data_IF_571813193050
#
_entry.id   IF_571813193050
#
_cell.length_a   1.000
_cell.length_b   1.000
_cell.length_c   1.000
_cell.angle_alpha   90.00
_cell.angle_beta   90.00
_cell.angle_gamma   90.00
#
_symmetry.space_group_name_H-M   'P 1'
#
loop_
_entity.id
_entity.type
_entity.pdbx_description
1 polymer ?
#
# COMPACT_ATOMS: atom_id res chain seq x y z
N UNK A 1 -1.90 -23.15 -12.97
CA UNK A 1 -0.78 -22.57 -12.84
C UNK A 1 -0.32 -21.82 -11.48
N UNK A 2 0.31 -22.40 -10.75
CA UNK A 2 0.50 -22.20 -9.43
C UNK A 2 1.37 -21.11 -9.36
N UNK A 3 1.36 -19.75 -9.66
CA UNK A 3 1.97 -18.25 -9.37
C UNK A 3 2.47 -18.44 -8.05
N UNK A 4 4.00 -18.96 -7.70
CA UNK A 4 4.91 -18.63 -6.43
C UNK A 4 3.93 -17.50 -5.83
N UNK A 5 3.88 -17.55 -4.58
CA UNK A 5 2.48 -15.99 -3.86
C UNK A 5 3.78 -14.36 -3.95
N UNK A 6 5.06 -15.13 -3.85
CA UNK A 6 6.03 -13.83 -3.70
C UNK A 6 5.21 -12.78 -5.75
N UNK A 7 5.45 -13.50 -6.84
CA UNK A 7 5.14 -13.17 -7.86
C UNK A 7 4.07 -12.55 -7.84
N UNK A 8 2.78 -13.05 -7.10
CA UNK A 8 1.25 -13.24 -7.36
C UNK A 8 1.34 -11.49 -6.32
N UNK A 9 1.76 -11.23 -5.56
CA UNK A 9 2.32 -10.64 -4.55
C UNK A 9 2.68 -8.98 -5.45
N UNK A 10 3.77 -9.17 -6.02
CA UNK A 10 4.43 -8.07 -7.04
C UNK A 10 3.60 -7.74 -7.86
N UNK A 11 2.87 -8.80 -8.75
CA UNK A 11 2.03 -8.49 -9.69
C UNK A 11 0.37 -7.61 -8.95
N UNK A 12 -0.46 -8.19 -7.93
CA UNK A 12 -0.93 -7.31 -7.58
C UNK A 12 -0.60 -5.97 -7.25
N UNK A 13 0.86 -5.73 -6.47
CA UNK A 13 1.29 -4.35 -5.89
C UNK A 13 1.12 -3.78 -7.16
N UNK A 14 1.62 -3.90 -8.40
CA UNK A 14 1.97 -3.24 -9.42
C UNK A 14 1.10 -2.82 -10.40
N UNK A 15 0.11 -3.86 -10.65
CA UNK A 15 -1.39 -3.48 -11.76
C UNK A 15 -1.87 -2.73 -10.62
N UNK A 16 -1.81 -2.59 -9.32
CA UNK A 16 -2.79 -1.44 -8.47
C UNK A 16 -2.19 0.00 -8.29
N UNK A 17 -0.77 -0.06 -8.84
CA UNK A 17 0.19 1.17 -9.00
C UNK A 17 -0.09 1.60 -10.46
N UNK A 18 -0.35 0.47 -10.87
CA UNK A 18 -0.79 1.32 -13.03
C UNK A 18 -2.12 1.68 -13.23
N UNK A 19 -3.36 1.28 -12.17
CA UNK A 19 -4.19 1.54 -12.15
C UNK A 19 -4.43 2.62 -11.26
N UNK A 20 -3.80 3.06 -10.11
CA UNK A 20 -3.72 4.24 -9.86
C UNK A 20 -3.35 5.15 -10.44
N UNK A 21 -2.01 5.12 -11.46
CA UNK A 21 -0.99 6.51 -12.30
C UNK A 21 -3.06 6.82 -13.12
N UNK A 22 -2.96 5.63 -13.66
CA UNK A 22 -4.42 6.01 -14.50
C UNK A 22 -5.43 6.84 -14.27
N UNK A 23 -5.88 6.32 -12.76
CA UNK A 23 -7.03 7.18 -11.97
C UNK A 23 -6.73 8.64 -11.82
N UNK A 24 -5.79 8.75 -11.43
CA UNK A 24 -4.92 10.03 -10.82
C UNK A 24 -4.50 11.38 -12.06
N UNK A 25 -4.52 10.40 -13.07
CA UNK A 25 -4.85 10.99 -14.29
C UNK A 25 -5.81 12.04 -14.76
N UNK A 26 -7.08 10.86 -14.68
CA UNK A 26 -8.45 11.28 -14.57
C UNK A 26 -8.89 12.27 -13.59
N UNK A 27 -8.40 11.96 -12.59
CA UNK A 27 -8.46 12.93 -11.38
C UNK A 27 -8.57 14.42 -11.59
N UNK A 28 -7.06 14.55 -12.09
CA UNK A 28 -6.53 15.78 -12.73
C UNK A 28 -7.18 16.26 -13.81
N UNK A 29 -7.62 15.98 -14.87
CA UNK A 29 -9.19 16.64 -16.03
C UNK A 29 -9.86 16.46 -15.33
N UNK A 30 -10.58 15.88 -14.59
CA UNK A 30 -11.70 16.24 -13.74
C UNK A 30 -11.70 17.36 -13.27
N UNK A 31 -10.46 17.83 -12.04
CA UNK A 31 -10.55 18.48 -11.38
C UNK A 31 -10.17 19.97 -12.01
N UNK A 32 -9.74 19.88 -12.90
CA UNK A 32 -8.90 20.94 -13.76
C UNK A 32 -10.38 21.63 -14.42
N UNK A 33 -11.09 21.06 -15.48
CA UNK A 33 -12.24 21.24 -16.28
C UNK A 33 -13.48 21.04 -15.96
N UNK A 34 -14.00 20.39 -14.64
CA UNK A 34 -15.11 20.14 -14.26
C UNK A 34 -15.68 20.36 -13.24
N UNK A 35 -14.61 20.04 -12.04
CA UNK A 35 -15.26 20.22 -10.59
C UNK A 35 -13.95 20.95 -9.93
N UNK A 36 -14.15 22.23 -9.82
CA UNK A 36 -12.90 22.98 -9.29
C UNK A 36 -13.05 23.05 -7.51
N UNK A 37 -13.80 22.32 -6.70
CA UNK A 37 -14.66 22.93 -5.31
C UNK A 37 -13.82 21.15 -5.10
N UNK A 38 -13.02 21.18 -4.22
CA UNK A 38 -11.91 20.05 -3.96
C UNK A 38 -13.01 19.15 -3.04
N UNK A 39 -14.50 20.02 -2.12
CA UNK A 39 -15.30 18.92 -0.71
C UNK A 39 -16.14 19.02 -2.05
N UNK A 40 -16.39 19.55 -2.92
CA UNK A 40 -17.82 18.71 -3.54
C UNK A 40 -17.72 17.65 -4.17
N UNK A 41 -15.76 17.51 -5.35
CA UNK A 41 -15.68 16.73 -5.96
C UNK A 41 -15.20 15.50 -4.80
N UNK A 42 -14.74 15.23 -3.82
CA UNK A 42 -14.49 14.52 -2.79
C UNK A 42 -15.87 13.62 -2.75
N UNK A 43 -17.26 14.38 -2.10
CA UNK A 43 -18.16 14.05 -2.24
C UNK A 43 -19.00 13.42 -3.36
N UNK A 44 -18.98 13.87 -4.66
CA UNK A 44 -18.81 13.41 -5.76
C UNK A 44 -18.44 11.85 -6.29
N UNK A 45 -17.14 11.68 -6.14
CA UNK A 45 -16.37 10.28 -6.02
C UNK A 45 -16.33 9.89 -5.01
N UNK A 46 -17.01 9.87 -3.64
CA UNK A 46 -17.47 8.77 -3.16
C UNK A 46 -18.83 8.10 -3.52
N UNK A 47 -19.46 9.21 -3.88
CA UNK A 47 -21.14 8.68 -4.38
C UNK A 47 -20.94 7.63 -5.39
N UNK A 48 -20.45 8.42 -6.60
CA UNK A 48 -20.25 7.34 -8.10
C UNK A 48 -19.34 6.30 -7.87
N UNK A 49 -18.55 6.15 -6.39
CA UNK A 49 -17.55 4.92 -6.33
C UNK A 49 -18.09 4.27 -5.78
N UNK A 50 -19.07 4.21 -5.17
CA UNK A 50 -20.37 3.36 -4.21
C UNK A 50 -21.19 2.79 -5.21
N UNK A 51 -21.77 3.57 -6.43
CA UNK A 51 -22.31 3.15 -7.24
C UNK A 51 -21.45 2.03 -7.92
N UNK A 52 -20.23 2.60 -8.22
CA UNK A 52 -19.12 1.31 -9.09
C UNK A 52 -19.16 0.01 -8.91
N UNK A 53 -18.67 0.81 -7.58
CA UNK A 53 -18.10 -0.61 -6.13
C UNK A 53 -19.25 -1.53 -5.90
N UNK A 54 -20.64 -1.50 -6.05
CA UNK A 54 -21.54 -1.83 -5.93
C UNK A 54 -21.95 -2.99 -7.34
N UNK A 55 -22.67 -2.11 -8.88
CA UNK A 55 -22.15 -2.71 -10.05
C UNK A 55 -20.88 -3.78 -10.14
N UNK A 56 -19.71 -3.91 -9.74
CA UNK A 56 -18.59 -4.64 -10.00
C UNK A 56 -19.05 -5.40 -8.76
N UNK A 57 -18.88 -5.23 -7.58
CA UNK A 57 -19.14 -6.21 -6.52
C UNK A 57 -20.44 -7.28 -6.98
N UNK A 58 -21.48 -7.04 -7.76
CA UNK A 58 -22.38 -7.91 -8.47
C UNK A 58 -22.62 -8.20 -9.61
N UNK A 59 -21.66 -8.06 -10.15
CA UNK A 59 -21.26 -8.45 -11.30
C UNK A 59 -19.71 -9.23 -11.38
N UNK A 60 -18.98 -9.42 -10.51
CA UNK A 60 -18.13 -10.23 -10.10
C UNK A 60 -18.57 -11.57 -9.05
N UNK A 61 -20.04 -11.19 -8.47
CA UNK A 61 -20.22 -12.49 -7.89
C UNK A 61 -21.18 -13.15 -8.50
N UNK A 62 -21.43 -12.88 -10.02
CA UNK A 62 -22.01 -13.99 -11.38
C UNK A 62 -21.44 -15.47 -10.64
N UNK A 63 -22.26 -16.41 -10.82
CA UNK A 63 -21.32 -17.62 -10.67
C UNK A 63 -20.99 -18.56 -12.59
N UNK A 64 -19.85 -18.54 -12.19
CA UNK A 64 -19.76 -19.39 -13.94
C UNK A 64 -18.46 -20.47 -13.66
N UNK A 65 -19.23 -21.72 -13.79
CA UNK A 65 -18.39 -23.07 -13.26
C UNK A 65 -17.89 -23.32 -11.99
N UNK A 66 -19.06 -23.12 -11.36
CA UNK A 66 -18.78 -23.49 -9.90
C UNK A 66 -18.26 -22.39 -8.90
N UNK A 67 -17.80 -21.24 -9.76
CA UNK A 67 -16.91 -20.21 -8.81
C UNK A 67 -17.50 -18.98 -9.26
N UNK A 68 -17.50 -17.76 -8.32
CA UNK A 68 -18.02 -16.42 -9.11
C UNK A 68 -16.55 -16.09 -10.12
N UNK A 69 -17.27 -15.29 -10.38
CA UNK A 69 -16.06 -14.18 -11.39
C UNK A 69 -14.95 -13.90 -10.82
N UNK A 70 -15.52 -13.12 -9.67
CA UNK A 70 -14.21 -12.56 -8.88
C UNK A 70 -13.34 -13.46 -8.08
N UNK A 71 -14.19 -14.50 -7.88
CA UNK A 71 -13.24 -15.79 -6.98
C UNK A 71 -12.01 -16.21 -8.40
N UNK A 72 -12.48 -16.42 -9.84
CA UNK A 72 -11.73 -16.54 -10.44
C UNK A 72 -10.64 -15.54 -10.84
N UNK A 73 -11.33 -14.31 -10.96
CA UNK A 73 -10.17 -13.51 -11.56
C UNK A 73 -9.58 -12.35 -11.11
N UNK A 74 -9.91 -12.31 -9.29
CA UNK A 74 -9.65 -10.79 -9.03
C UNK A 74 -9.30 -11.46 -7.00
N UNK A 75 -10.19 -12.33 -6.51
CA UNK A 75 -9.75 -13.00 -5.29
C UNK A 75 -10.30 -14.22 -5.00
N UNK A 76 -9.66 -15.10 -4.65
CA UNK A 76 -10.07 -16.46 -4.70
C UNK A 76 -11.01 -16.64 -3.72
N UNK A 77 -10.64 -16.40 -2.65
CA UNK A 77 -11.93 -16.14 -0.90
C UNK A 77 -12.89 -15.41 -1.61
N UNK A 78 -13.06 -14.25 -2.60
CA UNK A 78 -14.46 -14.25 -2.92
C UNK A 78 -15.41 -15.04 -3.34
N UNK A 79 -16.71 -15.10 -2.96
CA UNK A 79 -17.63 -15.63 -3.71
C UNK A 79 -19.07 -14.97 -3.80
N UNK A 80 -19.30 -14.61 -3.12
CA UNK A 80 -20.53 -13.26 -3.23
C UNK A 80 -20.40 -11.87 -2.28
N UNK A 81 -21.09 -11.29 -2.57
CA UNK A 81 -21.49 -9.63 -1.98
C UNK A 81 -22.38 -10.27 -0.90
N UNK A 82 -21.47 -9.78 0.61
CA UNK A 82 -22.20 -10.08 1.81
C UNK A 82 -22.20 -9.47 2.82
N UNK A 83 -23.26 -9.32 3.61
CA UNK A 83 -23.24 -8.45 4.36
C UNK A 83 -21.79 -8.54 5.98
N UNK A 84 -22.04 -7.00 6.15
CA UNK A 84 -20.92 -6.93 7.50
C UNK A 84 -21.52 -7.59 8.43
N UNK A 85 -19.71 -8.05 8.82
CA UNK A 85 -20.38 -9.26 10.47
C UNK A 85 -19.61 -7.70 11.67
N UNK A 86 -20.42 -8.17 12.79
CA UNK A 86 -19.59 -7.85 14.13
C UNK A 86 -17.93 -7.38 14.15
N UNK A 87 -17.57 -8.55 13.90
CA UNK A 87 -16.11 -8.54 13.70
C UNK A 87 -15.49 -7.50 13.40
N UNK A 88 -15.81 -7.31 11.75
CA UNK A 88 -15.61 -6.19 10.73
C UNK A 88 -15.35 -4.81 10.75
N UNK A 89 -16.91 -4.19 11.52
CA UNK A 89 -17.86 -3.25 11.66
C UNK A 89 -16.53 -1.94 12.09
N UNK A 90 -15.91 -2.51 13.37
CA UNK A 90 -14.66 -0.99 13.82
C UNK A 90 -13.45 -1.43 13.01
N UNK A 91 -12.67 -2.19 12.29
CA UNK A 91 -11.47 -1.82 11.97
C UNK A 91 -12.21 -1.19 10.10
N UNK A 92 -13.83 -1.64 9.61
CA UNK A 92 -14.38 -1.01 8.74
C UNK A 92 -14.36 0.32 8.31
N UNK A 93 -15.07 0.85 9.82
CA UNK A 93 -15.10 2.29 10.10
C UNK A 93 -13.68 3.03 10.05
N UNK A 94 -12.72 2.68 11.15
CA UNK A 94 -11.52 3.30 11.38
C UNK A 94 -10.80 3.34 9.91
N UNK A 95 -10.87 2.45 9.00
CA UNK A 95 -10.12 2.27 7.58
C UNK A 95 -10.98 3.13 6.51
N UNK A 96 -12.20 3.54 6.82
CA UNK A 96 -13.46 4.35 5.88
C UNK A 96 -13.21 5.61 6.49
N UNK A 97 -12.92 5.98 7.87
CA UNK A 97 -12.14 7.62 8.74
C UNK A 97 -11.01 7.63 7.57
N UNK A 98 -9.79 6.89 7.64
CA UNK A 98 -8.24 6.90 7.05
C UNK A 98 -8.55 7.32 5.55
N UNK A 99 -9.64 6.67 5.05
CA UNK A 99 -9.67 7.10 3.56
C UNK A 99 -10.53 8.19 3.10
N UNK A 100 -11.82 8.47 3.80
CA UNK A 100 -12.34 9.75 3.89
C UNK A 100 -11.34 11.14 4.00
N UNK A 101 -10.83 11.33 4.76
CA UNK A 101 -9.47 12.06 5.56
C UNK A 101 -8.57 12.35 4.13
N UNK A 102 -7.59 11.03 3.97
CA UNK A 102 -6.85 10.98 2.64
C UNK A 102 -7.33 11.97 1.31
N UNK A 103 -9.12 10.97 1.34
CA UNK A 103 -9.26 11.57 0.33
C UNK A 103 -9.51 13.03 -0.32
N UNK A 104 -10.05 13.97 0.92
CA UNK A 104 -10.52 15.02 1.05
C UNK A 104 -8.92 15.40 0.95
N UNK A 105 -8.16 15.73 1.58
CA UNK A 105 -6.80 16.19 1.69
C UNK A 105 -6.24 15.86 0.19
N UNK A 106 -6.12 14.71 -0.54
CA UNK A 106 -6.10 14.61 -1.80
C UNK A 106 -6.51 15.54 -2.81
N UNK A 107 -7.69 15.59 -2.47
CA UNK A 107 -8.57 16.69 -3.78
C UNK A 107 -8.09 18.45 -3.39
N UNK A 108 -8.38 18.75 -2.28
CA UNK A 108 -7.56 19.94 -1.52
C UNK A 108 -5.83 20.05 -2.08
N UNK A 109 -5.06 19.11 -2.02
CA UNK A 109 -3.86 19.25 -2.37
C UNK A 109 -3.79 19.24 -4.36
N UNK A 110 -4.74 18.52 -4.92
CA UNK A 110 -4.50 18.49 -6.12
C UNK A 110 -5.26 20.14 -6.85
N UNK A 111 -5.95 20.82 -6.01
CA UNK A 111 -6.90 22.00 -6.36
C UNK A 111 -5.78 22.99 -6.25
N UNK A 112 -4.48 22.48 -4.99
CA UNK A 112 -3.76 23.47 -5.34
C UNK A 112 -2.76 23.48 -5.91
N UNK A 113 -2.27 22.34 -6.35
CA UNK A 113 -0.59 21.99 -7.04
C UNK A 113 -1.16 21.50 -9.09
N UNK A 114 -2.11 21.06 -8.67
CA UNK A 114 -2.84 20.81 -10.47
C UNK A 114 -2.25 19.76 -10.92
N UNK A 115 -0.97 19.21 -10.69
CA UNK A 115 -0.21 18.15 -11.13
C UNK A 115 -0.40 17.11 -10.23
N UNK A 116 -0.78 16.21 -11.12
CA UNK A 116 -0.31 14.68 -10.24
C UNK A 116 0.94 13.88 -9.82
N UNK A 117 1.45 14.66 -10.86
CA UNK A 117 3.40 13.71 -10.48
C UNK A 117 3.68 14.42 -9.53
N UNK A 118 3.24 15.48 -8.93
CA UNK A 118 3.66 16.27 -7.53
C UNK A 118 3.28 15.53 -6.17
N UNK A 119 1.73 15.49 -6.66
CA UNK A 119 0.74 14.83 -5.61
C UNK A 119 1.34 13.71 -5.12
N UNK A 120 1.00 12.72 -6.42
CA UNK A 120 1.04 11.36 -6.29
C UNK A 120 2.60 11.02 -4.86
N UNK A 121 3.92 11.53 -5.32
CA UNK A 121 4.88 11.30 -4.30
C UNK A 121 4.93 11.70 -2.99
N UNK A 122 4.05 13.08 -2.41
CA UNK A 122 3.75 13.37 -1.35
C UNK A 122 2.94 12.66 -0.44
N UNK A 123 2.46 11.20 -0.81
CA UNK A 123 1.36 10.59 -0.75
C UNK A 123 1.72 9.06 -0.20
N UNK A 124 3.67 9.11 -0.64
CA UNK A 124 4.46 8.16 -0.35
C UNK A 124 5.41 8.21 0.93
N UNK A 125 5.13 9.71 1.09
CA UNK A 125 5.84 9.65 3.06
C UNK A 125 5.17 8.66 3.73
N UNK A 126 3.56 7.91 3.36
CA UNK A 126 2.92 7.21 4.53
C UNK A 126 3.78 5.99 4.79
N UNK A 127 4.44 5.32 4.06
CA UNK A 127 5.97 4.39 4.07
C UNK A 127 6.46 4.79 5.64
N UNK A 128 6.97 6.05 5.85
CA UNK A 128 7.83 6.24 7.22
C UNK A 128 6.60 5.72 8.40
N UNK A 129 5.34 6.39 8.12
CA UNK A 129 3.94 5.76 9.16
C UNK A 129 4.14 4.68 9.38
N UNK A 130 3.87 4.21 8.34
CA UNK A 130 3.30 2.50 8.24
C UNK A 130 4.68 1.83 8.95
N UNK A 131 6.15 2.37 8.59
CA UNK A 131 7.25 1.20 9.37
C UNK A 131 6.99 1.82 10.62
N UNK A 132 6.75 3.16 11.00
CA UNK A 132 6.97 3.30 12.74
C UNK A 132 5.56 2.95 13.21
N UNK A 133 4.33 2.86 12.71
CA UNK A 133 3.26 2.12 13.02
C UNK A 133 3.27 0.38 13.25
N UNK A 134 3.96 -0.24 12.12
CA UNK A 134 4.16 -1.67 12.56
C UNK A 134 5.38 -2.14 13.49
N UNK A 135 6.34 -1.43 13.57
CA UNK A 135 7.23 -1.41 14.73
C UNK A 135 6.51 -1.12 15.83
N UNK A 136 5.52 -0.26 16.26
CA UNK A 136 5.03 0.00 17.64
C UNK A 136 3.85 -1.53 17.56
N UNK A 137 3.09 -1.43 16.58
CA UNK A 137 1.79 -2.76 16.49
C UNK A 137 2.51 -3.85 16.68
N UNK A 138 3.09 -4.27 15.85
CA UNK A 138 3.68 -5.43 15.49
C UNK A 138 5.01 -6.18 16.47
N UNK A 139 5.17 -4.91 17.02
CA UNK A 139 6.59 -5.01 18.41
C UNK A 139 8.09 -5.53 17.18
N UNK A 140 7.85 -5.36 16.06
CA UNK A 140 8.70 -5.35 14.98
C UNK A 140 9.97 -4.33 14.84
N UNK A 141 10.71 -4.31 15.37
CA UNK A 141 12.05 -3.04 14.84
C UNK A 141 12.38 -3.15 13.69
N UNK A 142 12.34 -1.81 12.46
CA UNK A 142 12.35 -1.58 11.39
C UNK A 142 13.90 -1.92 11.03
N UNK A 143 14.54 -2.47 10.58
CA UNK A 143 15.92 -2.19 9.94
C UNK A 143 16.88 -1.31 9.30
N UNK A 144 17.52 -0.76 10.02
CA UNK A 144 18.37 0.58 9.77
C UNK A 144 18.06 0.84 7.69
N UNK A 145 18.26 -0.15 6.76
CA UNK A 145 17.80 -0.89 5.37
C UNK A 145 16.52 0.02 5.24
N UNK A 146 15.17 -0.54 6.01
CA UNK A 146 14.11 0.00 5.94
C UNK A 146 13.60 1.56 6.24
N UNK A 147 14.38 1.93 7.10
CA UNK A 147 14.81 2.66 7.45
C UNK A 147 15.73 4.28 6.63
N UNK A 148 16.26 3.68 6.20
CA UNK A 148 17.28 4.16 5.00
C UNK A 148 16.74 4.60 3.81
N UNK A 149 16.03 3.36 3.48
CA UNK A 149 14.92 3.11 2.38
C UNK A 149 14.02 4.47 2.56
N UNK A 150 12.94 4.22 3.67
CA UNK A 150 12.02 4.73 3.88
C UNK A 150 12.40 6.76 3.65
N UNK A 151 13.36 6.94 4.22
CA UNK A 151 14.33 8.12 4.33
C UNK A 151 14.20 8.58 2.71
N UNK A 152 15.14 7.93 1.92
CA UNK A 152 15.45 8.02 0.88
C UNK A 152 14.01 8.38 -0.03
N UNK A 153 13.14 7.65 -0.01
CA UNK A 153 11.63 7.48 -0.67
C UNK A 153 11.53 8.98 -0.34
N UNK A 154 11.43 8.73 1.20
CA UNK A 154 10.49 10.60 1.65
C UNK A 154 11.66 11.49 1.16
N UNK A 155 12.80 11.49 0.77
CA UNK A 155 13.73 13.13 -0.14
C UNK A 155 13.51 12.68 -1.36
N UNK A 156 13.48 11.52 -1.61
CA UNK A 156 13.18 11.65 -3.17
C UNK A 156 11.85 12.30 -3.54
N UNK A 157 10.60 11.76 -2.86
CA UNK A 157 9.29 12.40 -2.68
C UNK A 157 9.68 14.04 -2.55
N UNK A 158 10.03 14.45 -1.60
CA UNK A 158 10.10 15.99 -1.10
C UNK A 158 10.97 16.84 -2.46
N UNK A 159 12.07 16.29 -3.19
CA UNK A 159 12.73 16.62 -4.43
C UNK A 159 11.51 16.79 -5.46
N UNK A 160 11.27 15.58 -5.70
CA UNK A 160 10.41 15.50 -6.87
C UNK A 160 8.94 16.86 -6.52
N UNK A 161 8.42 17.20 -5.81
CA UNK A 161 6.96 18.22 -5.19
C UNK A 161 7.91 19.35 -5.11
N UNK A 162 8.83 20.40 -5.52
CA UNK A 162 9.21 21.72 -5.43
C UNK A 162 8.77 21.92 -6.61
N UNK A 163 7.84 22.79 -6.42
CA UNK A 163 6.93 23.78 -7.40
C UNK A 163 7.91 24.14 -8.17
N UNK A 164 7.44 24.40 -9.61
CA UNK A 164 7.77 24.95 -10.62
C UNK A 164 8.65 26.51 -10.52
N UNK A 165 7.86 27.73 -9.38
CA UNK A 165 8.29 28.55 -9.25
C UNK A 165 10.09 28.64 -8.02
N UNK A 166 10.13 27.31 -7.48
CA UNK A 166 10.71 27.12 -6.46
C UNK A 166 9.93 27.42 -4.77
N UNK A 167 8.71 28.12 -5.09
CA UNK A 167 8.09 28.25 -3.43
C UNK A 167 7.95 27.55 -2.98
N UNK A 168 7.95 26.96 -1.47
CA UNK A 168 7.39 25.74 -0.86
C UNK A 168 6.35 26.21 -0.07
N UNK A 169 5.04 25.25 -0.86
CA UNK A 169 3.49 25.66 -0.22
C UNK A 169 3.31 24.88 0.92
N UNK A 170 4.34 26.01 2.02
CA UNK A 170 3.57 25.02 3.62
C UNK A 170 2.24 24.91 3.35
N UNK A 171 1.68 25.30 3.12
CA UNK A 171 -0.09 24.67 3.03
C UNK A 171 -0.05 23.13 3.00
N UNK A 172 0.54 22.94 1.36
CA UNK A 172 0.79 21.72 0.76
C UNK A 172 1.40 20.58 1.64
N UNK A 173 2.30 21.26 2.19
CA UNK A 173 3.09 20.49 3.62
C UNK A 173 2.42 19.75 4.03
N UNK A 174 1.65 20.99 5.02
CA UNK A 174 0.64 20.47 6.26
C UNK A 174 -0.41 19.38 6.02
N UNK A 175 -1.22 20.09 4.87
CA UNK A 175 -2.07 18.70 4.53
C UNK A 175 -0.87 17.61 4.09
N UNK A 176 -0.26 17.07 3.80
CA UNK A 176 0.63 15.96 3.18
C UNK A 176 0.91 15.47 4.76
N UNK A 177 1.43 15.86 5.59
CA UNK A 177 1.93 15.40 6.76
C UNK A 177 0.96 15.27 7.81
N UNK A 178 -0.42 15.77 8.26
CA UNK A 178 -1.08 15.67 9.10
C UNK A 178 -2.06 15.18 8.71
N UNK A 179 -2.95 15.29 6.98
CA UNK A 179 -4.21 14.71 7.03
C UNK A 179 -3.95 13.60 5.92
N UNK A 180 -3.42 13.84 4.86
CA UNK A 180 -2.99 12.72 3.79
C UNK A 180 -2.41 11.31 4.22
N UNK A 181 -0.85 11.24 4.80
CA UNK A 181 -0.36 10.47 5.39
C UNK A 181 -0.82 9.72 6.44
N UNK A 182 -1.37 10.48 7.50
CA UNK A 182 -1.77 9.79 8.48
C UNK A 182 -3.25 9.19 8.36
N UNK A 183 -3.78 10.01 7.36
CA UNK A 183 -5.10 9.43 6.58
C UNK A 183 -5.30 7.92 6.12
N UNK A 184 -4.10 8.02 5.17
CA UNK A 184 -4.02 6.48 4.08
C UNK A 184 -3.07 5.23 5.57
N UNK A 185 -2.04 5.71 6.48
CA UNK A 185 -1.64 4.76 7.24
C UNK A 185 -3.05 4.29 7.97
N UNK A 186 -3.87 5.11 8.68
CA UNK A 186 -4.91 4.61 9.21
C UNK A 186 -5.68 3.58 8.23
N UNK A 187 -5.77 3.99 7.10
CA UNK A 187 -6.63 3.46 6.17
C UNK A 187 -6.23 1.86 5.77
N UNK A 188 -4.89 2.02 5.30
CA UNK A 188 -3.53 0.97 5.65
C UNK A 188 -3.98 -0.25 6.14
N UNK A 189 -3.44 0.00 7.60
CA UNK A 189 -3.49 -1.01 8.30
C UNK A 189 -4.66 -1.49 9.02
N UNK A 190 -5.90 -0.61 8.81
CA UNK A 190 -7.02 -1.52 8.91
C UNK A 190 -7.79 -2.22 8.27
N UNK A 191 -7.54 -1.96 6.49
CA UNK A 191 -7.55 -2.75 5.21
C UNK A 191 -6.82 -3.68 5.86
N UNK A 192 -5.35 -3.89 6.28
CA UNK A 192 -4.74 -5.29 6.27
C UNK A 192 -5.24 -5.76 7.43
N UNK A 193 -5.88 -5.72 8.55
CA UNK A 193 -6.54 -5.96 9.29
C UNK A 193 -7.46 -7.01 9.10
N UNK A 194 -8.37 -6.05 8.60
CA UNK A 194 -9.64 -6.76 8.05
C UNK A 194 -9.55 -8.00 6.63
N UNK A 195 -8.17 -7.84 6.11
CA UNK A 195 -8.13 -8.51 5.35
C UNK A 195 -7.26 -9.95 5.66
N UNK A 196 -6.72 -10.16 6.88
CA UNK A 196 -6.71 -11.32 7.88
C UNK A 196 -7.42 -11.63 8.90
N UNK A 197 -8.52 -11.16 8.60
CA UNK A 197 -9.70 -11.95 9.58
C UNK A 197 -10.28 -12.70 8.76
N UNK A 198 -10.18 -14.09 9.21
CA UNK A 198 -11.11 -15.21 9.32
C UNK A 198 -12.70 -14.95 9.62
N UNK A 199 -13.06 -15.48 8.72
CA UNK A 199 -14.58 -15.15 8.73
C UNK A 199 -15.23 -16.38 8.15
N UNK A 200 -16.24 -17.40 9.32
CA UNK A 200 -16.48 -18.35 9.24
C UNK A 200 -15.50 -19.47 8.58
N UNK A 201 -14.08 -19.40 9.16
CA UNK A 201 -12.93 -19.95 8.88
C UNK A 201 -12.25 -20.29 7.44
N UNK A 202 -12.86 -19.14 6.51
CA UNK A 202 -12.29 -18.65 5.41
C UNK A 202 -10.88 -17.15 5.46
N UNK A 203 -10.71 -17.11 4.88
CA UNK A 203 -9.96 -15.90 4.90
C UNK A 203 -10.89 -14.92 4.25
N UNK A 204 -10.69 -13.32 4.68
CA UNK A 204 -11.84 -12.48 4.44
C UNK A 204 -11.41 -11.99 3.01
N UNK A 205 -12.34 -11.65 1.89
CA UNK A 205 -11.85 -11.08 0.35
C UNK A 205 -11.91 -9.72 0.55
N UNK A 206 -11.25 -9.48 -0.70
CA UNK A 206 -10.91 -7.77 -0.60
C UNK A 206 -12.23 -6.99 -1.55
N UNK A 207 -12.95 -7.68 -2.01
CA UNK A 207 -14.27 -6.72 -2.75
C UNK A 207 -15.06 -6.73 -1.83
N UNK A 208 -15.59 -7.27 -1.00
CA UNK A 208 -15.98 -6.89 0.26
C UNK A 208 -15.55 -6.16 1.35
N UNK A 209 -14.13 -6.13 1.57
CA UNK A 209 -13.75 -4.85 2.21
C UNK A 209 -13.40 -4.10 1.54
N UNK A 210 -13.46 -4.15 0.31
CA UNK A 210 -13.60 -2.35 -1.15
C UNK A 210 -15.03 -1.57 -0.77
N UNK A 211 -15.81 -2.78 -1.34
CA UNK A 211 -17.43 -2.16 -0.98
C UNK A 211 -17.69 -1.52 0.16
N UNK A 212 -17.70 -1.99 1.75
CA UNK A 212 -17.71 -1.82 2.69
C UNK A 212 -16.99 -0.51 2.93
N UNK A 213 -16.09 -0.35 2.45
CA UNK A 213 -14.56 0.91 2.75
C UNK A 213 -15.21 2.14 2.16
N UNK A 214 -15.79 1.73 0.75
CA UNK A 214 -15.95 2.74 -0.32
C UNK A 214 -17.40 3.64 0.52
N UNK A 215 -18.26 2.86 1.27
CA UNK A 215 -19.83 3.32 1.29
C UNK A 215 -19.54 3.76 3.03
N UNK A 216 -18.81 3.17 3.73
CA UNK A 216 -18.69 3.94 4.92
C UNK A 216 -17.93 5.32 4.81
N UNK A 217 -16.74 5.24 3.75
CA UNK A 217 -16.24 6.53 3.55
C UNK A 217 -17.04 8.01 3.21
N UNK A 218 -18.12 7.31 2.21
CA UNK A 218 -19.28 7.92 1.53
C UNK A 218 -19.68 8.10 2.71
N UNK A 219 -20.17 7.89 3.60
CA UNK A 219 -21.39 8.09 5.00
C UNK A 219 -20.20 9.44 5.71
N UNK A 220 -19.15 9.10 5.96
CA UNK A 220 -18.37 9.89 6.93
C UNK A 220 -17.60 11.34 6.06
N UNK A 221 -17.39 11.07 4.76
CA UNK A 221 -17.24 11.99 4.04
C UNK A 221 -18.39 12.90 3.99
N UNK A 222 -19.48 12.69 3.73
CA UNK A 222 -20.66 13.65 3.59
C UNK A 222 -21.04 14.16 4.97
N UNK A 223 -20.98 13.16 6.20
CA UNK A 223 -20.71 13.69 7.43
C UNK A 223 -20.04 15.04 7.84
N UNK A 224 -18.61 14.61 7.60
CA UNK A 224 -17.49 16.02 7.86
C UNK A 224 -18.09 16.76 7.04
N UNK A 225 -18.44 16.90 5.35
CA UNK A 225 -18.50 17.87 4.54
C UNK A 225 -20.09 18.71 4.64
N UNK A 226 -21.17 18.22 5.24
CA UNK A 226 -22.07 18.64 5.94
C UNK A 226 -21.84 19.45 7.16
N UNK A 227 -21.18 19.16 8.07
CA UNK A 227 -20.74 19.90 9.35
C UNK A 227 -19.89 21.03 8.66
N UNK A 228 -18.97 20.81 7.93
CA UNK A 228 -18.32 22.37 7.18
C UNK A 228 -19.20 23.25 6.15
N UNK A 229 -20.09 22.62 5.66
CA UNK A 229 -21.33 23.44 4.86
C UNK A 229 -22.32 23.95 6.03
N UNK A 230 -22.64 23.48 6.89
CA UNK A 230 -23.12 24.17 8.04
C UNK A 230 -22.56 25.61 9.06
N UNK A 231 -21.23 25.18 9.53
CA UNK A 231 -20.24 26.38 9.65
C UNK A 231 -20.09 27.18 9.11
N UNK A 232 -20.16 27.08 7.45
CA UNK A 232 -19.25 27.88 6.57
C UNK A 232 -20.24 29.14 5.84
N UNK A 233 -21.61 28.10 5.82
CA UNK A 233 -22.95 28.97 4.94
C UNK A 233 -23.01 28.15 3.52
N UNK A 234 -21.63 27.23 3.48
CA UNK A 234 -21.38 26.51 2.26
C UNK A 234 -22.81 25.56 1.56
N UNK A 235 -22.55 24.94 0.54
CA UNK A 235 -23.82 24.25 0.01
C UNK A 235 -22.94 22.88 -1.04
N UNK A 236 -21.35 22.71 0.05
CA UNK A 236 -20.29 21.83 -0.97
C UNK A 236 -21.00 20.07 -1.21
N UNK A 237 -22.18 19.73 -0.27
CA UNK A 237 -22.79 18.60 -0.61
C UNK A 237 -23.50 18.36 -1.26
N UNK A 238 -24.80 19.46 -1.63
CA UNK A 238 -25.28 19.57 -2.36
C UNK A 238 -24.44 19.90 -3.75
N UNK A 239 -23.99 20.20 -4.08
CA UNK A 239 -23.41 20.56 -4.95
C UNK A 239 -22.43 19.09 -5.69
N UNK A 240 -22.05 18.80 -4.49
CA UNK A 240 -21.20 17.35 -4.79
C UNK A 240 -22.34 16.19 -5.40
N UNK A 241 -23.43 16.06 -4.85
CA UNK A 241 -24.07 15.61 -5.27
C UNK A 241 -24.60 15.58 -7.16
N UNK A 242 -25.11 16.79 -6.75
CA UNK A 242 -25.11 17.38 -8.34
C UNK A 242 -24.13 17.48 -9.32
N UNK A 243 -23.04 17.70 -9.07
CA UNK A 243 -22.10 17.23 -10.08
C UNK A 243 -21.14 15.40 -10.35
N UNK A 244 -21.48 15.03 -9.16
CA UNK A 244 -21.89 13.13 -9.32
C UNK A 244 -22.82 13.26 -11.02
N UNK A 245 -24.10 13.39 -10.61
CA UNK A 245 -25.24 13.14 -11.99
C UNK A 245 -24.78 13.34 -13.08
N UNK A 246 -24.25 14.87 -12.60
CA UNK A 246 -23.87 15.83 -14.27
C UNK A 246 -22.59 15.52 -15.09
N UNK A 247 -21.33 14.93 -14.05
CA UNK A 247 -20.00 14.80 -14.71
C UNK A 247 -19.85 12.79 -14.64
N UNK A 248 -21.01 12.20 -14.17
CA UNK A 248 -21.26 10.45 -14.33
C UNK A 248 -20.27 10.53 -14.60
N UNK A 249 -20.25 10.12 -16.13
CA UNK A 249 -19.20 9.53 -17.23
C UNK A 249 -17.80 9.24 -16.66
N UNK A 250 -16.89 10.68 -16.17
CA UNK A 250 -16.18 11.09 -16.24
C UNK A 250 -15.62 10.50 -14.75
N UNK A 251 -16.00 10.92 -13.66
CA UNK A 251 -16.50 10.08 -12.10
C UNK A 251 -16.21 8.48 -12.34
N UNK A 252 -16.93 8.17 -13.37
CA UNK A 252 -17.40 6.20 -13.28
C UNK A 252 -15.89 5.85 -13.64
N UNK A 253 -15.22 6.72 -15.28
CA UNK A 253 -13.90 5.84 -15.61
C UNK A 253 -12.99 6.06 -14.52
N UNK A 254 -12.93 7.34 -13.47
CA UNK A 254 -12.05 6.98 -12.63
C UNK A 254 -12.62 6.39 -11.35
N UNK A 255 -13.51 6.05 -11.25
CA UNK A 255 -14.52 5.07 -10.00
C UNK A 255 -14.27 3.72 -10.25
N UNK A 256 -14.00 3.25 -11.19
CA UNK A 256 -13.23 2.47 -12.35
C UNK A 256 -11.81 1.60 -11.98
N UNK A 257 -11.08 2.50 -12.39
CA UNK A 257 -9.81 2.56 -11.84
C UNK A 257 -9.38 2.44 -10.74
N UNK A 258 -9.76 3.30 -9.23
CA UNK A 258 -9.93 3.23 -7.91
C UNK A 258 -10.34 1.92 -7.51
N UNK A 259 -11.45 1.50 -8.28
CA UNK A 259 -11.64 0.24 -7.95
C UNK A 259 -11.07 -0.92 -7.56
N UNK A 260 -10.20 -1.12 -9.02
CA UNK A 260 -9.90 -1.94 -8.99
C UNK A 260 -8.39 -1.96 -8.60
N UNK A 261 -7.44 -0.50 -8.45
CA UNK A 261 -6.21 -0.09 -8.04
C UNK A 261 -6.88 -0.76 -6.20
N UNK A 262 -7.83 -0.01 -5.35
CA UNK A 262 -7.66 -0.88 -4.30
C UNK A 262 -8.20 -2.29 -3.87
N UNK A 263 -8.83 -2.51 -4.80
CA UNK A 263 -9.24 -3.94 -4.46
C UNK A 263 -7.99 -4.91 -4.69
N UNK A 264 -6.96 -4.61 -5.62
CA UNK A 264 -5.63 -5.26 -6.05
C UNK A 264 -4.32 -5.10 -4.75
N UNK A 265 -4.78 -3.46 -4.17
CA UNK A 265 -3.73 -3.70 -3.18
C UNK A 265 -4.10 -3.93 -2.00
N UNK A 266 -5.51 -4.20 -1.69
CA UNK A 266 -6.21 -5.03 -0.17
C UNK A 266 -5.48 -6.34 -0.24
N UNK A 267 -5.56 -7.13 -1.65
CA UNK A 267 -5.48 -8.37 -1.68
C UNK A 267 -3.71 -8.25 -1.65
N UNK A 268 -2.95 -7.33 -2.09
CA UNK A 268 -1.71 -7.43 -1.67
C UNK A 268 -1.08 -7.28 -0.28
N UNK A 269 -1.93 -6.32 0.60
CA UNK A 269 -1.68 -6.10 1.74
C UNK A 269 -2.04 -7.46 2.77
N UNK A 270 -2.73 -8.62 2.27
CA UNK A 270 -2.81 -10.01 2.50
C UNK A 270 -1.79 -10.70 2.10
N UNK A 271 -1.20 -10.28 1.76
CA UNK A 271 0.33 -10.99 1.17
C UNK A 271 1.68 -10.19 1.73
N UNK A 272 1.27 -9.27 1.81
CA UNK A 272 2.10 -8.18 2.69
C UNK A 272 2.48 -7.66 3.83
N UNK A 273 3.68 -7.10 4.59
CA UNK A 273 3.56 -6.23 5.34
C UNK A 273 2.69 -4.72 4.79
N UNK A 274 2.06 -3.93 5.34
CA UNK A 274 1.59 -2.83 4.70
C UNK A 274 2.95 -1.26 4.39
N UNK A 275 3.81 -1.57 5.17
CA UNK A 275 5.40 -0.89 4.56
C UNK A 275 5.79 -0.93 3.43
N UNK A 276 5.83 -2.61 2.93
CA UNK A 276 6.41 -3.22 1.80
C UNK A 276 5.62 -2.92 0.70
N UNK A 277 4.38 -3.32 0.81
CA UNK A 277 3.19 -3.11 -0.27
C UNK A 277 2.73 -1.88 -0.61
N UNK A 278 2.83 -1.08 0.39
CA UNK A 278 3.01 0.14 -0.18
C UNK A 278 4.71 0.87 -1.04
N UNK A 279 5.23 0.79 -0.41
CA UNK A 279 6.31 0.67 -1.46
C UNK A 279 6.62 0.43 -2.57
N UNK A 280 6.39 -0.98 -2.80
CA UNK A 280 5.87 -1.37 -4.28
C UNK A 280 4.63 -0.91 -5.10
N UNK A 281 3.45 -0.01 -4.00
CA UNK A 281 2.53 0.33 -4.96
C UNK A 281 2.98 2.05 -5.16
N UNK A 282 4.20 2.20 -4.42
CA UNK A 282 4.79 4.09 -4.73
C UNK A 282 5.05 3.87 -6.03
N UNK A 283 5.46 2.67 -6.96
CA UNK A 283 5.92 2.79 -8.25
C UNK A 283 5.10 2.95 -9.30
N UNK A 284 3.45 3.28 -8.38
CA UNK A 284 2.57 4.48 -9.14
C UNK A 284 3.40 6.00 -9.98
N UNK A 285 4.36 6.16 -9.35
CA UNK A 285 5.18 7.57 -9.46
C UNK A 285 5.76 7.24 -11.22
N UNK A 286 6.21 6.28 -11.29
CA UNK A 286 6.84 6.09 -12.49
C UNK A 286 5.99 5.98 -13.93
N UNK A 287 4.55 5.65 -13.76
CA UNK A 287 3.73 5.34 -14.25
C UNK A 287 2.75 6.63 -14.43
N UNK A 288 2.71 7.46 -13.31
CA UNK A 288 2.40 8.99 -13.43
C UNK A 288 3.00 10.11 -14.24
N UNK A 289 4.33 9.50 -14.47
CA UNK A 289 4.99 10.66 -15.01
C UNK A 289 4.71 10.78 -16.36
N UNK A 290 4.86 9.59 -17.39
CA UNK A 290 3.86 9.37 -18.66
C UNK A 290 2.39 10.01 -18.47
N UNK A 291 1.41 9.93 -17.88
CA UNK A 291 0.37 10.70 -17.90
C UNK A 291 0.54 12.01 -17.69
N UNK A 292 1.17 12.53 -16.67
CA UNK A 292 1.27 14.01 -16.62
C UNK A 292 2.22 14.57 -18.14
N UNK A 293 2.81 14.07 -18.76
CA UNK A 293 3.47 14.75 -20.13
C UNK A 293 1.93 14.41 -21.11
N UNK A 294 1.23 13.65 -20.98
CA UNK A 294 0.50 13.19 -22.13
C UNK A 294 -0.57 14.60 -21.84
N UNK A 295 -1.24 14.67 -20.40
CA UNK A 295 -2.23 15.53 -19.69
C UNK A 295 -1.65 17.14 -20.31
N UNK A 296 -0.10 17.39 -20.12
CA UNK A 296 0.50 18.41 -20.27
C UNK A 296 0.63 18.80 -22.29
N UNK A 297 1.00 17.85 -22.87
CA UNK A 297 0.63 18.22 -23.94
C UNK A 297 -0.69 18.58 -24.54
N UNK A 298 -1.62 18.25 -24.03
CA UNK A 298 -3.42 18.44 -24.13
C UNK A 298 -3.43 19.63 -23.60
N UNK A 299 -2.76 20.43 -22.93
CA UNK A 299 -3.23 21.51 -22.24
C UNK A 299 -4.01 20.79 -21.39
N UNK A 300 -4.37 20.11 -20.93
CA UNK A 300 -5.05 20.33 -19.54
C UNK A 300 -4.74 20.90 -18.08
N UNK A 301 -3.44 20.07 -18.05
CA UNK A 301 -2.63 20.61 -16.90
C UNK A 301 -1.79 21.84 -17.05
N UNK A 302 -0.80 22.76 -16.23
CA UNK A 302 0.33 23.54 -16.69
C UNK A 302 1.66 22.42 -17.62
N UNK A 303 2.22 23.08 -18.53
CA UNK A 303 3.43 22.67 -18.80
C UNK A 303 4.13 22.45 -17.87
N UNK A 304 5.13 21.58 -18.29
CA UNK A 304 6.14 21.61 -17.05
C UNK A 304 7.39 22.86 -17.76
N UNK A 305 7.57 22.88 -16.35
CA UNK A 305 9.20 24.09 -16.33
C UNK A 305 10.28 23.41 -17.43
N UNK A 306 10.78 24.08 -17.91
CA UNK A 306 11.95 23.61 -18.67
C UNK A 306 12.94 24.54 -18.16
N UNK A 307 13.10 25.07 -17.02
CA UNK A 307 14.30 25.44 -16.18
C UNK A 307 15.02 24.22 -15.96
N UNK A 308 16.18 24.07 -16.46
CA UNK A 308 16.87 23.04 -16.76
C UNK A 308 17.35 22.13 -14.84
N UNK A 309 17.27 23.85 -14.06
CA UNK A 309 17.71 23.06 -12.57
C UNK A 309 16.78 22.47 -12.04
N UNK A 310 15.16 22.64 -12.45
CA UNK A 310 14.19 22.16 -11.94
C UNK A 310 14.38 20.71 -12.69
N UNK A 311 14.31 20.81 -13.84
CA UNK A 311 13.93 19.24 -14.33
C UNK A 311 14.92 18.64 -13.50
N UNK A 312 16.45 19.44 -13.58
CA UNK A 312 17.08 18.01 -12.84
C UNK A 312 16.66 17.88 -11.39
N UNK A 313 16.44 18.98 -10.63
CA UNK A 313 15.86 18.55 -8.95
C UNK A 313 14.99 17.73 -9.09
N UNK A 314 13.87 17.46 -9.92
CA UNK A 314 12.71 16.96 -10.10
C UNK A 314 13.64 15.36 -10.55
N UNK A 315 14.26 15.25 -11.24
CA UNK A 315 15.25 14.22 -11.99
C UNK A 315 15.81 13.59 -10.55
N UNK A 316 16.92 14.20 -9.99
CA UNK A 316 17.08 13.14 -9.23
C UNK A 316 16.44 12.84 -8.00
N UNK A 317 15.04 13.62 -7.81
CA UNK A 317 14.01 13.07 -6.56
C UNK A 317 13.41 11.95 -6.95
N UNK A 318 13.24 11.45 -8.51
CA UNK A 318 12.72 10.99 -9.21
C UNK A 318 13.54 9.73 -8.72
N UNK A 319 14.95 9.49 -9.44
CA UNK A 319 15.78 8.57 -9.31
C UNK A 319 16.05 7.57 -7.47
N UNK A 320 16.15 9.01 -7.13
CA UNK A 320 16.37 8.27 -5.46
C UNK A 320 14.98 7.91 -4.83
N UNK A 321 14.08 7.93 -4.93
CA UNK A 321 13.03 7.60 -4.67
C UNK A 321 12.18 5.56 -5.48
N UNK A 322 12.94 5.67 -6.90
CA UNK A 322 13.10 4.64 -7.41
C UNK A 322 13.66 4.01 -6.84
N UNK A 323 15.42 4.03 -6.33
CA UNK A 323 16.38 3.13 -5.79
C UNK A 323 15.75 2.82 -4.09
N UNK A 324 14.82 4.34 -3.25
CA UNK A 324 14.71 4.03 -2.38
C UNK A 324 13.54 2.37 -2.11
N UNK A 325 12.54 2.62 -3.67
CA UNK A 325 11.62 2.04 -3.52
C UNK A 325 11.85 0.39 -3.66
N UNK A 326 13.06 0.10 -4.96
CA UNK A 326 13.85 -0.82 -5.26
C UNK A 326 14.72 -1.57 -3.76
N UNK A 327 15.47 -0.51 -3.52
CA UNK A 327 16.51 -1.08 -2.21
C UNK A 327 15.25 -1.89 -0.80
N UNK A 328 13.81 -1.07 -0.36
CA UNK A 328 13.01 -1.19 0.41
C UNK A 328 12.53 -2.55 -0.13
N UNK A 329 11.72 -2.76 -1.28
CA UNK A 329 11.37 -3.99 -1.68
C UNK A 329 12.29 -5.43 -1.57
N UNK A 330 13.47 -5.40 -1.94
CA UNK A 330 14.30 -5.95 -1.20
C UNK A 330 14.91 -6.76 -0.30
N UNK A 331 14.68 -6.23 0.46
CA UNK A 331 14.74 -6.31 2.18
C UNK A 331 14.53 -6.96 2.90
N UNK A 332 13.62 -7.60 2.71
CA UNK A 332 13.11 -8.32 3.22
C UNK A 332 12.83 -9.82 2.88
N UNK A 333 13.63 -10.62 3.77
CA UNK A 333 13.53 -12.21 3.77
C UNK A 333 14.14 -12.51 4.77
N UNK A 334 12.81 -13.13 5.54
CA UNK A 334 12.55 -13.94 6.95
C UNK A 334 13.33 -15.70 6.25
N UNK A 335 14.14 -16.12 7.42
CA UNK A 335 14.63 -17.37 6.61
C UNK A 335 14.39 -18.30 8.09
N UNK A 336 14.26 -19.87 8.03
CA UNK A 336 14.13 -20.19 9.16
C UNK A 336 15.59 -21.32 8.29
N UNK A 337 16.58 -21.98 9.32
CA UNK A 337 17.29 -22.96 9.17
C UNK A 337 17.14 -23.80 10.26
N UNK A 338 16.91 -25.35 9.55
CA UNK A 338 16.72 -26.58 10.41
C UNK A 338 18.03 -27.12 10.51
N UNK A 339 18.50 -27.75 11.91
CA UNK A 339 19.58 -27.93 12.05
C UNK A 339 20.06 -29.03 12.74
N UNK A 340 20.82 -30.17 12.09
CA UNK A 340 20.73 -31.20 12.94
C UNK A 340 22.50 -31.40 13.15
N UNK A 341 22.29 -31.68 14.00
CA UNK A 341 23.98 -31.97 15.44
C UNK A 341 24.60 -33.11 14.81
N UNK A 342 26.08 -33.41 15.20
CA UNK A 342 26.56 -34.09 15.55
C UNK A 342 26.54 -34.69 17.65
N UNK A 343 26.34 -36.19 17.62
CA UNK A 343 26.58 -36.42 18.73
C UNK A 343 27.78 -36.33 19.28
N UNK A 344 27.34 -35.91 20.74
CA UNK A 344 28.68 -35.61 21.63
C UNK A 344 28.80 -34.11 22.07
N UNK A 345 28.48 -33.33 21.36
CA UNK A 345 28.62 -32.01 21.42
C UNK A 345 27.24 -31.63 22.72
N UNK A 346 27.61 -30.46 23.25
CA UNK A 346 26.64 -29.91 24.47
C UNK A 346 25.55 -28.94 23.68
N UNK A 347 24.40 -29.35 23.52
CA UNK A 347 23.16 -28.69 23.20
C UNK A 347 23.01 -27.00 23.60
N UNK A 348 23.46 -26.62 24.57
CA UNK A 348 23.29 -25.25 25.43
C UNK A 348 24.51 -24.29 24.45
N UNK A 349 25.83 -25.12 24.49
CA UNK A 349 27.13 -24.41 23.64
C UNK A 349 26.62 -24.00 22.43
N UNK A 350 26.13 -25.12 22.02
CA UNK A 350 25.88 -25.09 20.22
C UNK A 350 24.57 -23.70 19.81
N UNK A 351 23.83 -23.92 21.66
CA UNK A 351 22.75 -22.97 20.99
C UNK A 351 22.89 -21.54 21.53
N UNK A 352 23.85 -21.10 22.23
CA UNK A 352 24.77 -19.50 22.41
C UNK A 352 25.37 -19.36 21.11
N UNK A 353 26.16 -20.29 20.47
CA UNK A 353 26.83 -19.80 19.11
C UNK A 353 25.77 -19.57 18.12
N UNK A 354 25.22 -20.29 18.13
CA UNK A 354 24.03 -20.41 16.44
C UNK A 354 22.89 -19.01 17.34
N UNK A 355 22.70 -18.32 18.71
CA UNK A 355 22.21 -17.08 18.85
C UNK A 355 23.33 -15.91 18.63
N UNK A 356 24.83 -16.32 18.68
CA UNK A 356 25.66 -15.17 18.24
C UNK A 356 25.49 -14.69 16.83
N UNK A 357 25.22 -15.84 15.93
CA UNK A 357 25.10 -15.74 14.37
C UNK A 357 24.57 -13.66 14.63
N UNK A 358 25.06 -12.84 13.76
CA UNK A 358 24.56 -11.87 13.08
C UNK A 358 23.40 -12.00 12.53
N UNK A 359 22.06 -11.90 12.67
CA UNK A 359 20.78 -12.03 12.08
C UNK A 359 19.68 -12.99 12.36
N UNK A 360 20.68 -13.98 13.58
CA UNK A 360 19.76 -14.83 14.17
C UNK A 360 18.43 -13.74 15.10
N UNK A 361 17.24 -13.78 14.82
CA UNK A 361 16.29 -13.34 16.13
C UNK A 361 16.36 -13.92 16.98
N UNK A 362 15.67 -15.77 16.30
CA UNK A 362 15.49 -16.67 17.71
C UNK A 362 16.03 -18.21 17.22
N UNK A 363 16.42 -18.87 18.35
CA UNK A 363 16.80 -20.44 18.56
C UNK A 363 16.00 -21.28 19.20
N UNK A 364 15.35 -22.30 19.24
CA UNK A 364 14.93 -23.11 19.75
C UNK A 364 15.52 -24.87 19.35
N UNK A 365 15.48 -25.18 20.38
CA UNK A 365 15.74 -26.72 20.36
C UNK A 365 14.50 -27.19 20.40
N UNK A 366 14.98 -28.20 19.18
CA UNK A 366 13.14 -29.12 19.06
C UNK A 366 13.61 -30.95 19.52
N UNK A 367 12.75 -31.60 19.44
CA UNK A 367 13.08 -32.93 19.39
C UNK A 367 12.07 -33.20 17.83
N UNK A 368 13.02 -34.32 17.76
CA UNK A 368 12.41 -34.95 15.86
C UNK A 368 13.81 -35.05 15.10
N UNK A 369 13.53 -34.98 13.46
CA UNK A 369 14.94 -34.91 12.42
C UNK A 369 16.09 -33.95 12.78
N UNK A 370 15.12 -32.87 13.24
CA UNK A 370 16.34 -31.58 13.73
C UNK A 370 16.76 -31.58 15.21
N UNK A 371 17.55 -30.50 15.22
CA UNK A 371 17.78 -30.49 16.56
C UNK A 371 17.94 -29.41 17.04
N UNK A 372 17.96 -28.22 16.39
CA UNK A 372 17.65 -26.94 16.30
C UNK A 372 16.76 -26.25 14.88
N UNK A 373 15.95 -25.27 14.91
CA UNK A 373 15.14 -24.14 14.05
C UNK A 373 16.15 -22.90 14.56
N UNK A 374 16.26 -22.67 13.91
CA UNK A 374 16.64 -20.72 13.91
C UNK A 374 16.37 -19.88 12.52
N UNK A 375 15.73 -19.00 13.45
CA UNK A 375 14.43 -18.19 12.63
C UNK A 375 15.69 -16.84 12.52
N UNK A 376 15.64 -16.54 11.23
CA UNK A 376 16.49 -15.74 11.28
C UNK A 376 16.24 -14.49 10.02
N UNK A 377 16.71 -13.03 10.15
CA UNK A 377 15.65 -11.96 9.86
C UNK A 377 17.39 -11.21 8.87
N UNK A 378 17.43 -11.80 7.84
CA UNK A 378 19.15 -10.98 6.88
C UNK A 378 18.50 -10.23 5.86
N UNK A 379 19.18 -9.04 5.60
CA UNK A 379 18.86 -8.40 4.37
C UNK A 379 19.72 -9.19 3.16
N UNK A 380 19.21 -8.98 1.83
CA UNK A 380 19.36 -9.82 0.80
C UNK A 380 19.74 -11.35 0.68
N UNK A 381 19.11 -11.95 -0.33
CA UNK A 381 18.95 -13.41 0.23
C UNK A 381 20.47 -13.97 -0.55
N UNK A 382 21.24 -13.32 -0.81
CA UNK A 382 22.65 -14.20 -1.33
C UNK A 382 23.87 -13.85 -0.26
N UNK A 383 23.74 -12.59 -0.26
CA UNK A 383 24.98 -11.96 0.50
C UNK A 383 24.83 -12.37 2.30
N UNK A 384 23.74 -12.04 2.84
CA UNK A 384 22.98 -12.65 4.30
C UNK A 384 23.33 -14.32 4.33
N UNK A 385 23.01 -14.66 3.19
CA UNK A 385 22.59 -15.97 3.68
C UNK A 385 24.10 -16.81 3.59
N UNK A 386 25.10 -16.69 2.29
CA UNK A 386 26.80 -16.72 2.70
C UNK A 386 27.48 -16.80 4.13
N UNK A 387 26.53 -15.33 4.63
CA UNK A 387 27.50 -14.96 5.72
C UNK A 387 26.74 -15.82 6.78
N UNK A 388 25.76 -16.40 7.04
CA UNK A 388 25.50 -16.63 7.94
C UNK A 388 25.89 -18.58 7.82
N UNK A 389 25.96 -18.98 6.66
CA UNK A 389 26.11 -20.72 5.81
C UNK A 389 27.60 -20.89 6.39
N UNK A 390 28.63 -19.18 6.48
CA UNK A 390 30.06 -19.30 6.39
C UNK A 390 29.95 -19.60 8.52
N UNK A 391 29.56 -18.89 9.15
CA UNK A 391 29.34 -19.27 10.40
C UNK A 391 28.53 -20.20 11.12
N UNK A 392 27.94 -21.28 10.20
CA UNK A 392 27.28 -22.29 10.56
C UNK A 392 28.46 -23.26 10.40
N UNK A 393 28.77 -23.08 9.19
CA UNK A 393 30.30 -24.29 8.76
C UNK A 393 31.23 -23.81 9.76
N UNK A 394 31.30 -22.67 10.50
CA UNK A 394 32.88 -22.21 11.26
C UNK A 394 31.85 -23.44 12.65
N UNK A 395 31.30 -23.71 13.19
CA UNK A 395 30.78 -24.29 14.05
C UNK A 395 30.47 -25.89 13.92
N UNK A 396 31.90 -26.70 14.63
CA UNK A 396 32.14 -28.08 14.16
C UNK A 396 31.16 -29.05 14.64
N UNK A 397 30.03 -28.78 15.60
CA UNK A 397 28.89 -29.50 16.34
C UNK A 397 27.89 -29.82 15.01
N UNK A 398 27.44 -28.97 14.23
CA UNK A 398 26.59 -29.18 12.73
C UNK A 398 26.74 -30.20 12.45
N UNK A 399 26.21 -31.27 11.80
CA UNK A 399 26.01 -32.04 11.56
C UNK A 399 25.92 -31.39 9.53
N UNK A 400 24.60 -31.30 9.51
CA UNK A 400 23.51 -31.10 8.67
C UNK A 400 23.00 -29.63 8.84
N UNK A 401 22.58 -28.84 7.93
CA UNK A 401 21.62 -27.61 7.82
C UNK A 401 20.75 -27.56 6.69
N UNK A 402 19.62 -27.33 6.75
CA UNK A 402 18.83 -26.97 5.78
C UNK A 402 18.31 -25.62 5.71
N UNK A 403 18.74 -24.89 4.96
CA UNK A 403 18.03 -23.44 4.59
C UNK A 403 16.35 -23.23 4.11
N UNK A 404 15.82 -23.22 4.96
CA UNK A 404 14.56 -22.94 4.12
C UNK A 404 14.26 -21.32 4.40
N UNK A 405 14.23 -20.62 3.22
CA UNK A 405 13.55 -19.23 3.15
C UNK A 405 12.34 -18.98 3.40
N UNK A 406 12.14 -18.52 4.94
CA UNK A 406 10.59 -18.11 5.11
C UNK A 406 10.19 -16.95 4.48
N UNK A 407 10.42 -16.99 2.95
CA UNK A 407 8.90 -16.24 2.93
C UNK A 407 8.09 -17.24 3.16
N UNK A 408 7.78 -17.76 4.43
CA UNK A 408 7.38 -18.95 4.77
C UNK A 408 6.45 -18.98 6.23
N UNK A 409 5.76 -17.81 6.31
CA UNK A 409 4.59 -17.20 6.56
C UNK A 409 3.50 -17.85 5.53
N UNK A 410 3.89 -17.95 4.32
CA UNK A 410 3.16 -18.16 2.65
C UNK A 410 2.85 -19.78 2.24
N UNK A 411 3.75 -20.86 2.99
CA UNK A 411 3.05 -22.14 2.51
C UNK A 411 2.93 -22.87 3.45
N UNK A 412 1.40 -23.65 3.36
CA UNK A 412 0.55 -24.22 3.46
C UNK A 412 0.28 -24.07 5.02
N UNK A 413 -1.14 -23.45 4.95
CA UNK A 413 -2.20 -24.30 5.93
C UNK A 413 -2.89 -24.64 4.35
#
# INVERSE_FOLDING_TARGET
MIIRKKYLFYVLALSSAVANAFASGVDAVVSSLFIHDPWAFGVACFLVGVIIALIFSIILSIRFKDKSLGSKAIDPSFNHLRFIRREEIKYQLLSAFGNAILTIGYYILLSILADPSVVIPFTQMVILYLVLMESITEKDMPTLVEVQSALIVTFGAILGSISFSGDINLLSLAIVFLVINPGWMISSIYQRKLKLLKINGKPNDSLNIRFWNVLFAFLITSGIVLIYDISSGANHLLNGIIYAFRFFNWISIMGIGTFFSLVLYIRALGIGKASVTQAVKSTAIIFSIPVSIILAYLNIIPSFSTDPTMVAIRGIGIILMILGIASYALTLVKAYIFIEMKPGYPILDIMRKLWDIRGVTRVAAVAGKYDFIIKIRTRTLVKGYEKIIRKLNEIEGIKKYKWESVLREWEKL
#
